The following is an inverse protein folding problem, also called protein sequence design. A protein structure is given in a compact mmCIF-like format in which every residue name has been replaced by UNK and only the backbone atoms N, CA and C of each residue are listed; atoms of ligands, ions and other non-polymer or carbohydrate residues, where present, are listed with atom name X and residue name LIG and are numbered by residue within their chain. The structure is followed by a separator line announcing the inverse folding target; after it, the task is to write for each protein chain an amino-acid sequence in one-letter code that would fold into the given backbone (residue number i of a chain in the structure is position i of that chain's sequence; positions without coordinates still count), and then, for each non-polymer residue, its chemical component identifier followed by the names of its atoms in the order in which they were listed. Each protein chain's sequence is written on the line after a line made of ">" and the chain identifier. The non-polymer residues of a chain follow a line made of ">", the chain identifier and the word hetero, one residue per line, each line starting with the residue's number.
data_IF_868673553776
#
_entry.id   IF_868673553776
#
_cell.length_a   1.000
_cell.length_b   1.000
_cell.length_c   1.000
_cell.angle_alpha   90.00
_cell.angle_beta   90.00
_cell.angle_gamma   90.00
#
_symmetry.space_group_name_H-M   'P 1'
#
loop_
_entity.id
_entity.type
_entity.pdbx_description
1 polymer ?
#
# COMPACT_ATOMS: atom_id res chain seq x y z
N UNK A 1 -4.00 -30.31 -26.41
CA UNK A 1 -2.81 -29.83 -24.99
C UNK A 1 -1.89 -28.95 -25.73
N UNK A 2 -2.46 -27.94 -27.09
CA UNK A 2 -1.61 -26.58 -27.45
C UNK A 2 -2.32 -25.65 -27.35
N UNK A 3 -3.62 -25.16 -27.04
CA UNK A 3 -4.52 -24.10 -26.55
C UNK A 3 -3.78 -22.92 -24.96
N UNK A 4 -3.51 -24.17 -24.41
CA UNK A 4 -3.23 -23.86 -22.99
C UNK A 4 -1.92 -22.97 -22.82
N UNK A 5 -1.06 -24.17 -23.84
CA UNK A 5 0.12 -23.13 -23.96
C UNK A 5 0.49 -21.46 -24.54
N UNK A 6 -0.59 -21.26 -25.18
CA UNK A 6 -0.78 -19.99 -26.19
C UNK A 6 -1.11 -18.53 -24.91
N UNK A 7 -2.49 -19.33 -24.32
CA UNK A 7 -3.14 -18.55 -22.88
C UNK A 7 -1.87 -18.21 -22.45
N UNK A 8 -0.88 -19.06 -21.59
CA UNK A 8 0.48 -18.50 -20.99
C UNK A 8 1.65 -17.94 -21.47
N UNK A 9 1.51 -17.69 -22.73
CA UNK A 9 2.54 -17.10 -24.14
C UNK A 9 2.29 -15.72 -24.06
N UNK A 10 0.65 -15.34 -23.97
CA UNK A 10 0.36 -14.18 -24.47
C UNK A 10 0.90 -13.26 -22.95
N UNK A 11 1.22 -13.84 -21.56
CA UNK A 11 1.66 -12.93 -20.57
C UNK A 11 3.19 -12.53 -20.69
N UNK A 12 4.00 -12.79 -21.22
CA UNK A 12 4.78 -12.34 -21.83
C UNK A 12 5.18 -11.12 -22.98
N UNK A 13 4.41 -10.26 -22.63
CA UNK A 13 5.14 -8.44 -23.07
C UNK A 13 5.84 -8.05 -21.75
N UNK A 14 6.80 -7.32 -22.25
CA UNK A 14 8.31 -6.86 -21.05
C UNK A 14 8.08 -7.07 -19.66
N UNK A 15 8.15 -7.76 -19.07
CA UNK A 15 8.06 -7.93 -17.50
C UNK A 15 7.86 -6.44 -17.10
N UNK A 16 7.07 -5.32 -16.69
CA UNK A 16 6.82 -4.44 -15.89
C UNK A 16 7.04 -4.84 -15.05
N UNK A 17 8.03 -4.42 -14.37
CA UNK A 17 8.47 -4.56 -12.57
C UNK A 17 8.03 -3.09 -11.85
N UNK A 18 7.79 -3.54 -10.88
CA UNK A 18 7.19 -2.70 -9.90
C UNK A 18 8.83 -2.43 -9.41
N UNK A 19 9.11 -1.19 -9.65
CA UNK A 19 10.18 -0.09 -8.29
C UNK A 19 9.69 -0.03 -6.81
N UNK A 20 10.80 -0.61 -6.01
CA UNK A 20 10.72 -0.42 -4.22
C UNK A 20 11.66 0.17 -3.95
N UNK A 21 11.51 1.73 -3.21
CA UNK A 21 12.48 2.04 -2.41
C UNK A 21 12.80 1.33 -1.22
N UNK A 22 13.83 2.52 -0.84
CA UNK A 22 14.49 1.84 0.37
C UNK A 22 13.63 2.33 1.67
N UNK A 23 13.95 1.49 2.42
CA UNK A 23 12.63 1.86 4.08
C UNK A 23 12.94 3.82 4.32
N UNK A 24 11.86 4.30 4.13
CA UNK A 24 11.88 5.19 4.55
C UNK A 24 12.32 5.68 6.37
N UNK A 25 13.10 6.78 6.72
CA UNK A 25 13.75 6.73 7.92
C UNK A 25 12.77 6.43 9.45
N UNK A 26 11.85 7.54 8.88
CA UNK A 26 10.58 7.51 10.09
C UNK A 26 9.86 7.04 10.01
N UNK A 27 9.05 6.65 8.67
CA UNK A 27 7.80 5.86 9.12
C UNK A 27 8.00 4.29 9.13
N UNK A 28 9.16 4.02 8.47
CA UNK A 28 9.69 2.50 7.91
C UNK A 28 8.75 2.02 6.91
N UNK A 29 7.63 2.57 6.15
CA UNK A 29 7.38 1.94 4.75
C UNK A 29 8.70 2.53 3.69
N UNK A 30 7.78 1.87 2.56
CA UNK A 30 8.99 1.68 1.39
C UNK A 30 7.51 2.51 0.61
N UNK A 31 8.21 2.76 -0.20
CA UNK A 31 7.46 3.65 -1.53
C UNK A 31 7.15 2.68 -2.60
N UNK A 32 6.18 2.03 -3.32
CA UNK A 32 6.09 1.19 -4.54
C UNK A 32 5.31 1.95 -5.51
N UNK A 33 6.01 1.87 -6.49
CA UNK A 33 5.69 2.38 -7.96
C UNK A 33 5.45 1.06 -8.90
N UNK A 34 4.09 1.18 -8.57
CA UNK A 34 3.53 0.10 -10.04
C UNK A 34 3.35 0.59 -10.81
N UNK A 35 3.55 -0.84 -12.22
CA UNK A 35 3.59 -0.26 -13.53
C UNK A 35 2.20 0.12 -14.12
N UNK A 36 1.72 1.03 -14.56
CA UNK A 36 0.49 0.99 -15.39
C UNK A 36 0.85 1.81 -16.93
N UNK A 37 -0.28 1.80 -17.39
CA UNK A 37 -0.74 1.92 -18.73
C UNK A 37 -0.99 3.43 -18.87
N UNK A 38 -0.35 4.61 -19.27
CA UNK A 38 -0.58 5.69 -19.61
C UNK A 38 -1.43 5.87 -20.38
N UNK A 39 -1.88 5.23 -21.31
CA UNK A 39 -2.84 5.15 -22.49
C UNK A 39 -4.21 4.85 -21.82
N UNK A 40 -4.04 4.15 -21.40
CA UNK A 40 -5.54 3.70 -20.45
C UNK A 40 -5.97 4.69 -19.40
N UNK A 41 -6.88 5.46 -19.47
CA UNK A 41 -7.56 6.19 -18.59
C UNK A 41 -7.61 5.62 -17.06
N UNK A 42 -8.09 4.05 -16.87
CA UNK A 42 -8.60 3.26 -15.58
C UNK A 42 -7.29 3.00 -15.08
N UNK A 43 -6.73 2.97 -16.35
CA UNK A 43 -4.60 2.49 -15.62
C UNK A 43 -4.27 3.35 -14.49
N UNK A 44 -4.39 4.70 -15.24
CA UNK A 44 -4.03 5.93 -14.71
C UNK A 44 -4.49 6.37 -13.49
N UNK A 45 -5.93 5.90 -13.49
CA UNK A 45 -6.36 6.74 -11.91
C UNK A 45 -6.44 5.68 -11.09
N UNK A 46 -6.22 4.06 -11.44
CA UNK A 46 -5.85 3.55 -10.84
C UNK A 46 -4.57 3.90 -9.92
N UNK A 47 -3.36 3.46 -10.73
CA UNK A 47 -1.89 4.45 -10.29
C UNK A 47 -1.95 5.29 -9.53
N UNK A 48 -2.85 6.15 -9.93
CA UNK A 48 -2.87 7.34 -9.36
C UNK A 48 -3.22 7.54 -7.83
N UNK A 49 -4.22 6.92 -7.73
CA UNK A 49 -5.18 6.33 -6.76
C UNK A 49 -4.12 5.29 -5.40
N UNK A 50 -3.23 4.36 -5.85
CA UNK A 50 -2.27 3.59 -5.48
C UNK A 50 -1.15 4.88 -4.79
N UNK A 51 -0.34 6.27 -5.67
CA UNK A 51 0.27 6.54 -5.07
C UNK A 51 -0.29 7.90 -3.56
N UNK A 52 -1.53 8.26 -3.92
CA UNK A 52 -2.68 8.73 -2.43
C UNK A 52 -2.56 7.70 -1.63
N UNK A 53 -2.77 6.81 -1.41
CA UNK A 53 -2.91 5.94 -0.26
C UNK A 53 -1.25 5.38 0.26
N UNK A 54 -0.69 5.67 -0.54
CA UNK A 54 0.75 5.12 -0.27
C UNK A 54 1.09 6.42 0.51
N UNK A 55 1.22 7.81 0.00
CA UNK A 55 1.34 8.96 0.32
C UNK A 55 0.51 9.28 1.99
N UNK A 56 -0.51 9.20 2.13
CA UNK A 56 -1.37 9.36 3.11
C UNK A 56 -0.30 8.35 3.98
N UNK A 57 -0.40 6.73 3.92
CA UNK A 57 0.38 6.03 4.53
C UNK A 57 1.64 6.49 5.80
N UNK A 58 2.52 7.20 4.64
CA UNK A 58 3.70 7.83 4.82
C UNK A 58 3.71 8.71 5.91
N UNK A 59 2.46 9.69 5.33
CA UNK A 59 2.34 10.63 6.43
C UNK A 59 1.98 10.48 7.77
N UNK A 60 0.75 9.06 7.60
CA UNK A 60 0.49 8.75 9.22
C UNK A 60 1.19 8.10 10.18
N UNK A 61 2.24 7.38 9.37
CA UNK A 61 3.12 6.70 10.18
C UNK A 61 4.45 7.51 10.51
N UNK A 62 5.09 8.85 9.76
CA UNK A 62 5.58 9.76 10.14
C UNK A 62 5.35 10.91 11.47
N UNK A 63 4.03 10.87 11.57
CA UNK A 63 3.51 11.82 12.36
C UNK A 63 3.06 10.34 13.46
N UNK A 64 2.66 9.32 13.49
CA UNK A 64 2.53 8.28 14.22
C UNK A 64 4.31 8.00 15.38
N UNK A 65 5.02 7.78 14.49
CA UNK A 65 6.59 7.33 15.02
C UNK A 65 6.94 8.63 15.56
N UNK A 66 7.16 9.92 15.10
CA UNK A 66 7.40 11.11 15.81
C UNK A 66 6.74 11.20 17.01
N UNK A 67 5.85 11.01 17.45
CA UNK A 67 5.07 10.99 18.52
C UNK A 67 5.18 9.96 19.70
N UNK A 68 4.67 8.81 19.22
CA UNK A 68 5.53 7.93 19.98
C UNK A 68 6.96 8.09 20.34
N UNK A 69 7.87 8.15 19.61
CA UNK A 69 9.46 8.59 19.96
C UNK A 69 9.96 10.08 21.11
N UNK A 70 8.39 10.98 20.75
CA UNK A 70 8.32 12.27 21.37
C UNK A 70 7.80 11.43 23.12
N UNK A 71 6.80 10.88 23.12
CA UNK A 71 5.90 10.36 23.90
C UNK A 71 7.38 9.20 24.77
N UNK A 72 8.02 8.49 24.03
CA UNK A 72 8.80 7.70 25.17
C UNK A 72 10.25 8.31 25.77
N UNK A 73 10.65 9.92 24.74
CA UNK A 73 11.51 10.20 25.61
C UNK A 73 11.32 10.86 27.01
N UNK A 74 9.84 11.45 26.88
CA UNK A 74 9.52 12.26 28.26
C UNK A 74 9.17 10.79 29.64
N UNK A 75 9.12 10.18 28.70
CA UNK A 75 8.32 8.78 29.85
C UNK A 75 9.75 8.37 30.54
N UNK A 76 11.04 7.98 29.74
CA UNK A 76 12.14 7.79 29.89
C UNK A 76 13.13 8.98 30.62
N UNK A 77 12.85 10.21 30.42
CA UNK A 77 13.69 10.75 31.21
C UNK A 77 12.60 11.24 32.60
N UNK A 78 11.57 11.12 32.97
CA UNK A 78 10.29 10.98 34.22
C UNK A 78 10.93 9.72 35.02
N UNK A 79 11.06 8.67 34.29
CA UNK A 79 11.69 7.64 35.42
C UNK A 79 13.05 7.51 35.29
N UNK A 80 13.96 7.96 34.64
CA UNK A 80 15.18 8.04 35.24
C UNK A 80 15.11 9.03 36.21
N UNK A 81 14.69 10.41 36.09
CA UNK A 81 14.96 11.35 37.23
C UNK A 81 14.34 10.37 38.53
N UNK A 82 13.27 9.59 38.46
CA UNK A 82 12.43 9.08 39.57
C UNK A 82 13.40 7.85 40.42
N UNK A 83 13.80 6.95 39.56
CA UNK A 83 14.50 5.61 39.77
C UNK A 83 15.86 5.33 39.41
N UNK A 84 16.62 6.52 38.89
CA UNK A 84 17.81 6.34 37.79
C UNK A 84 18.25 5.62 36.79
N UNK A 85 16.72 4.63 36.36
CA UNK A 85 17.57 3.73 35.36
C UNK A 85 15.56 3.29 34.92
N UNK A 86 15.64 3.33 33.95
CA UNK A 86 14.56 2.78 33.15
C UNK A 86 14.33 0.84 33.01
N UNK A 87 13.61 0.29 33.61
CA UNK A 87 13.49 -0.92 33.60
C UNK A 87 12.28 -1.37 32.75
N UNK A 88 12.20 -3.19 32.07
CA UNK A 88 12.00 -4.06 31.33
C UNK A 88 10.25 -3.18 31.54
N UNK A 89 10.45 -3.46 32.86
CA UNK A 89 8.89 -2.97 33.57
C UNK A 89 8.29 -2.09 33.53
N UNK A 90 9.11 -0.81 33.49
CA UNK A 90 8.29 0.27 33.23
C UNK A 90 8.21 0.75 32.20
N UNK A 91 8.78 0.39 30.84
CA UNK A 91 8.76 -0.02 29.11
C UNK A 91 7.60 -0.65 28.93
N UNK A 92 7.22 -2.26 29.69
CA UNK A 92 5.73 -2.20 29.40
C UNK A 92 4.39 -1.72 30.08
N UNK A 93 4.89 -1.10 31.31
CA UNK A 93 3.87 -0.03 31.49
C UNK A 93 3.71 1.16 30.42
N UNK A 94 4.58 1.84 29.69
CA UNK A 94 4.82 2.91 28.86
C UNK A 94 3.92 2.31 27.61
N UNK A 95 4.27 1.34 26.92
CA UNK A 95 3.85 0.50 25.88
C UNK A 95 2.19 0.45 26.24
N UNK A 96 1.59 -0.51 27.53
CA UNK A 96 -0.16 -0.26 27.33
C UNK A 96 -0.47 0.79 27.91
N UNK A 97 -0.08 1.85 28.12
CA UNK A 97 -0.36 2.86 28.02
C UNK A 97 -0.85 4.09 27.13
N UNK A 98 0.56 3.91 25.94
CA UNK A 98 0.12 4.49 24.78
C UNK A 98 -0.23 3.48 23.64
N UNK A 99 -0.73 2.24 23.22
CA UNK A 99 -1.69 1.47 23.07
C UNK A 99 -2.57 2.04 22.99
N UNK A 100 -3.27 2.25 24.51
CA UNK A 100 -4.74 2.94 24.81
C UNK A 100 -5.08 4.04 24.81
N UNK A 101 -3.92 4.73 24.42
CA UNK A 101 -3.98 5.91 24.07
C UNK A 101 -3.80 6.45 22.91
N UNK A 102 -3.66 5.53 22.14
CA UNK A 102 -3.32 5.32 20.48
C UNK A 102 -4.55 4.74 19.83
N UNK A 103 -5.56 3.67 20.55
CA UNK A 103 -6.58 3.20 20.19
C UNK A 103 -7.14 3.82 19.35
N UNK A 104 -7.57 4.72 19.67
CA UNK A 104 -8.66 5.35 19.07
C UNK A 104 -8.58 5.81 17.42
N UNK A 105 -7.85 6.81 17.13
CA UNK A 105 -6.47 7.01 16.39
C UNK A 105 -6.21 6.21 15.07
N UNK A 106 -5.82 5.04 16.26
CA UNK A 106 -5.21 3.60 15.14
C UNK A 106 -6.56 2.73 14.31
N UNK A 107 -7.52 3.17 15.15
CA UNK A 107 -9.16 2.20 14.60
C UNK A 107 -9.79 2.90 13.41
N UNK A 108 -9.33 4.51 13.42
CA UNK A 108 -10.17 5.50 12.59
C UNK A 108 -8.87 5.46 11.33
N UNK A 109 -7.65 5.21 11.67
CA UNK A 109 -6.79 5.12 10.73
C UNK A 109 -7.01 3.45 9.62
N UNK A 110 -6.84 2.40 10.53
CA UNK A 110 -7.21 1.22 9.91
C UNK A 110 -8.44 1.17 9.04
N UNK A 111 -9.47 1.81 9.65
CA UNK A 111 -11.01 2.16 8.91
C UNK A 111 -10.74 2.39 7.52
N UNK A 112 -10.28 3.48 7.85
CA UNK A 112 -10.27 4.32 6.27
C UNK A 112 -8.93 3.71 5.36
N UNK A 113 -8.17 3.50 5.82
CA UNK A 113 -7.09 2.24 5.15
C UNK A 113 -7.70 0.82 4.14
N UNK A 114 -8.73 0.21 5.00
CA UNK A 114 -9.16 -0.21 4.52
C UNK A 114 -10.36 -0.38 3.34
N UNK A 115 -11.12 1.02 3.64
CA UNK A 115 -12.06 1.66 2.43
C UNK A 115 -10.99 1.61 1.11
N UNK A 116 -10.19 2.26 1.20
CA UNK A 116 -9.27 2.59 0.53
C UNK A 116 -8.26 1.58 -0.11
N UNK A 117 -7.99 0.17 0.15
CA UNK A 117 -8.16 -0.79 -0.37
C UNK A 117 -8.94 -1.59 -1.46
N UNK A 118 -10.47 -1.60 -0.80
CA UNK A 118 -11.27 -2.00 -1.29
C UNK A 118 -11.43 -1.55 -2.82
N UNK A 119 -11.34 0.23 -2.23
CA UNK A 119 -11.86 1.07 -3.61
C UNK A 119 -10.53 0.73 -4.53
N UNK A 120 -9.27 0.53 -3.85
CA UNK A 120 -8.33 -0.40 -5.22
C UNK A 120 -8.61 -1.54 -5.76
N UNK A 121 -9.45 -2.29 -5.07
CA UNK A 121 -9.67 -3.62 -5.33
C UNK A 121 -10.55 -3.48 -6.84
N UNK A 122 -11.66 -2.79 -6.52
CA UNK A 122 -12.62 -2.16 -7.56
C UNK A 122 -12.12 -1.64 -9.02
N UNK A 123 -11.51 -0.96 -8.71
CA UNK A 123 -10.33 -0.42 -9.97
C UNK A 123 -9.58 -1.17 -10.22
N UNK A 124 -8.85 -1.98 -9.92
CA UNK A 124 -8.08 -3.00 -10.66
C UNK A 124 -9.00 -4.00 -11.03
N UNK A 125 -10.51 -4.44 -10.60
CA UNK A 125 -11.11 -5.22 -11.40
C UNK A 125 -11.50 -4.89 -12.53
N UNK A 126 -12.11 -3.48 -12.46
CA UNK A 126 -11.88 -2.84 -13.77
C UNK A 126 -11.16 -2.58 -15.02
N UNK A 127 -9.87 -2.46 -14.71
CA UNK A 127 -8.81 -2.25 -15.17
C UNK A 127 -8.60 -3.21 -16.25
N UNK A 128 -8.92 -4.60 -15.28
CA UNK A 128 -8.53 -6.39 -15.64
C UNK A 128 -9.99 -6.54 -16.74
N UNK A 129 -11.20 -6.32 -16.76
CA UNK A 129 -12.64 -6.55 -17.27
C UNK A 129 -11.92 -5.14 -18.77
N UNK A 130 -11.80 -4.02 -18.60
CA UNK A 130 -11.28 -3.69 -19.96
C UNK A 130 -10.12 -3.99 -20.56
N UNK A 131 -9.24 -4.86 -19.77
CA UNK A 131 -7.72 -5.04 -21.19
C UNK A 131 -8.35 -7.10 -21.42
N UNK A 132 -9.18 -7.34 -20.96
CA UNK A 132 -10.06 -8.54 -21.09
C UNK A 132 -11.33 -8.62 -22.25
N UNK A 133 -11.78 -7.02 -22.67
CA UNK A 133 -12.70 -6.76 -23.53
C UNK A 133 -11.71 -6.33 -24.88
N UNK A 134 -11.17 -5.84 -24.70
CA UNK A 134 -10.35 -5.85 -25.93
C UNK A 134 -9.65 -6.42 -26.26
N UNK A 135 -8.94 -7.60 -25.96
CA UNK A 135 -8.34 -8.65 -26.38
C UNK A 135 -9.75 -9.46 -27.12
N UNK A 136 -10.75 -9.52 -26.53
CA UNK A 136 -12.03 -10.23 -27.45
C UNK A 136 -12.62 -9.42 -28.68
N UNK A 137 -12.21 -7.57 -28.70
CA UNK A 137 -12.98 -7.06 -29.79
C UNK A 137 -11.26 -7.68 -31.03
N UNK A 138 -10.38 -7.60 -30.80
CA UNK A 138 -9.43 -8.30 -31.17
C UNK A 138 -9.07 -9.23 -32.49
N UNK A 139 -9.98 -10.41 -31.15
CA UNK A 139 -9.90 -12.00 -31.84
C UNK A 139 -11.43 -11.81 -32.90
N UNK A 140 -12.71 -10.78 -33.08
CA UNK A 140 -13.64 -10.69 -33.86
C UNK A 140 -13.71 -10.15 -34.71
N UNK A 141 -12.37 -9.17 -34.80
CA UNK A 141 -11.89 -8.45 -36.16
C UNK A 141 -10.71 -9.29 -37.13
N UNK A 142 -10.14 -9.86 -36.51
CA UNK A 142 -8.71 -11.09 -37.44
C UNK A 142 -9.88 -11.81 -38.15
N UNK A 143 -11.23 -12.65 -37.40
CA UNK A 143 -12.16 -13.80 -37.70
C UNK A 143 -12.73 -13.36 -39.36
N UNK A 144 -12.99 -11.72 -39.20
CA UNK A 144 -13.85 -11.19 -40.17
C UNK A 144 -12.77 -10.99 -41.27
N UNK A 145 -11.89 -10.67 -41.59
CA UNK A 145 -10.55 -10.76 -42.46
C UNK A 145 -10.17 -11.83 -43.00
N UNK A 146 -10.44 -13.17 -42.54
CA UNK A 146 -10.11 -14.14 -42.87
C UNK A 146 -11.73 -15.38 -43.61
N UNK A 147 -12.72 -14.54 -44.06
CA UNK A 147 -13.81 -14.65 -44.97
C UNK A 147 -13.73 -13.85 -45.92
#
# INVERSE_FOLDING_TARGET
>A
MKICKKIFQIFNSSKLVSYVSNVHPVSNLRYIEYPYDVTSPLSVKLHKRRKDILKKGQIFWENNNTFYFKKLEVFCNDVIKKKGLVTDEDMFVFYREYLQSSKFKMRKYQWCWYRQIFDILVDSFKVWINNTADHSSFFSHIDRKRR
#
